data_IF_016929693812
#
_entry.id   IF_016929693812
#
_cell.length_a   1.000
_cell.length_b   1.000
_cell.length_c   1.000
_cell.angle_alpha   90.00
_cell.angle_beta   90.00
_cell.angle_gamma   90.00
#
_symmetry.space_group_name_H-M   'P 1'
#
loop_
_entity.id
_entity.type
_entity.pdbx_description
1 polymer ?
2 non-polymer ?
3 non-polymer ?
4 non-polymer ?
5 water ?
#
# COMPACT_ATOMS: atom_id res chain seq x y z
N UNK A 21 8.63 -7.17 -29.54
CA UNK A 21 8.11 -5.82 -29.40
C UNK A 21 8.69 -5.25 -28.12
N UNK A 22 8.57 -3.94 -27.93
CA UNK A 22 9.23 -3.24 -26.85
C UNK A 22 8.18 -2.60 -25.98
N UNK A 23 8.23 -2.88 -24.67
CA UNK A 23 7.39 -2.18 -23.71
C UNK A 23 8.11 -0.91 -23.30
N UNK A 24 7.46 0.24 -23.49
CA UNK A 24 8.09 1.53 -23.23
C UNK A 24 7.52 2.17 -21.98
N UNK A 25 8.39 2.68 -21.14
CA UNK A 25 8.04 3.51 -19.99
C UNK A 25 8.83 4.81 -20.07
N UNK A 26 8.15 5.93 -19.87
CA UNK A 26 8.80 7.24 -19.98
C UNK A 26 8.70 7.97 -18.65
N UNK A 27 9.86 8.35 -18.14
CA UNK A 27 10.00 9.07 -16.88
C UNK A 27 10.27 10.53 -17.23
N UNK A 28 9.43 11.44 -16.73
CA UNK A 28 9.66 12.87 -16.92
C UNK A 28 10.17 13.44 -15.60
N UNK A 29 11.47 13.68 -15.53
CA UNK A 29 12.05 14.13 -14.26
C UNK A 29 11.60 15.52 -13.85
N UNK A 30 10.98 16.29 -14.74
CA UNK A 30 10.45 17.61 -14.38
C UNK A 30 9.03 17.55 -13.85
N UNK A 31 8.32 16.43 -14.03
CA UNK A 31 6.91 16.33 -13.69
C UNK A 31 6.77 15.78 -12.27
N UNK A 32 6.91 16.68 -11.30
CA UNK A 32 6.85 16.30 -9.90
C UNK A 32 5.43 15.95 -9.49
N UNK A 33 5.26 14.81 -8.82
CA UNK A 33 3.94 14.43 -8.32
C UNK A 33 3.78 14.98 -6.91
N UNK A 34 4.69 14.58 -6.04
CA UNK A 34 4.76 15.03 -4.65
C UNK A 34 6.00 14.41 -4.04
N UNK A 35 6.28 14.75 -2.78
CA UNK A 35 7.41 14.16 -2.08
C UNK A 35 7.26 12.65 -1.99
N UNK A 36 8.39 11.97 -1.90
CA UNK A 36 8.38 10.54 -1.64
C UNK A 36 7.81 10.25 -0.26
N UNK A 37 6.74 9.43 -0.22
CA UNK A 37 6.12 9.01 1.02
C UNK A 37 6.07 7.50 1.20
N UNK A 38 6.48 6.73 0.18
CA UNK A 38 6.44 5.26 0.21
C UNK A 38 5.04 4.79 0.59
N UNK A 39 4.05 5.39 -0.07
CA UNK A 39 2.66 5.22 0.37
C UNK A 39 2.23 3.76 0.38
N UNK A 40 2.76 2.94 -0.53
CA UNK A 40 2.32 1.55 -0.64
C UNK A 40 3.14 0.61 0.24
N UNK A 41 3.99 1.13 1.14
CA UNK A 41 4.87 0.29 1.95
C UNK A 41 4.16 -0.07 3.25
N UNK A 42 3.38 -1.14 3.19
CA UNK A 42 2.67 -1.64 4.38
C UNK A 42 1.97 -2.93 4.05
N UNK A 43 1.47 -3.60 5.10
CA UNK A 43 0.79 -4.88 4.90
C UNK A 43 -0.21 -5.15 6.02
N UNK A 44 -1.30 -5.83 5.65
CA UNK A 44 -2.30 -6.30 6.62
C UNK A 44 -1.75 -7.52 7.36
N UNK A 45 -1.77 -7.47 8.70
CA UNK A 45 -1.14 -8.51 9.54
C UNK A 45 0.30 -8.78 9.11
N UNK A 46 0.95 -7.77 8.51
CA UNK A 46 2.31 -7.96 8.04
C UNK A 46 3.32 -7.93 9.15
N UNK A 47 2.98 -7.27 10.26
CA UNK A 47 3.81 -7.20 11.44
C UNK A 47 2.96 -7.62 12.62
N UNK A 48 3.44 -8.59 13.41
CA UNK A 48 2.68 -9.00 14.59
C UNK A 48 3.58 -8.94 15.82
N UNK A 49 3.14 -9.57 16.92
CA UNK A 49 3.79 -9.33 18.21
C UNK A 49 5.26 -9.72 18.18
N UNK A 50 5.59 -10.85 17.56
CA UNK A 50 6.99 -11.26 17.54
C UNK A 50 7.40 -11.91 16.22
N UNK A 51 6.68 -11.62 15.13
CA UNK A 51 7.11 -12.00 13.80
C UNK A 51 6.95 -10.76 12.92
N UNK A 52 7.99 -10.38 12.17
CA UNK A 52 9.33 -10.96 12.16
C UNK A 52 9.98 -10.75 13.52
N UNK A 53 10.85 -11.68 13.93
CA UNK A 53 11.55 -11.51 15.20
C UNK A 53 12.55 -10.36 15.12
N UNK A 54 13.29 -10.29 14.02
CA UNK A 54 14.38 -9.33 13.87
C UNK A 54 13.84 -8.05 13.25
N UNK A 55 13.38 -7.13 14.10
CA UNK A 55 12.83 -5.88 13.60
C UNK A 55 13.89 -5.09 12.84
N UNK A 56 15.11 -5.02 13.37
CA UNK A 56 16.12 -4.14 12.79
C UNK A 56 16.55 -4.58 11.40
N UNK A 57 16.58 -5.89 11.14
CA UNK A 57 17.04 -6.37 9.84
C UNK A 57 15.92 -6.44 8.82
N UNK A 58 14.70 -6.76 9.26
CA UNK A 58 13.62 -7.10 8.36
C UNK A 58 12.53 -6.05 8.24
N UNK A 59 12.29 -5.23 9.27
CA UNK A 59 11.22 -4.23 9.21
C UNK A 59 11.80 -2.84 9.03
N UNK A 60 12.69 -2.45 9.93
CA UNK A 60 13.29 -1.12 9.88
C UNK A 60 13.84 -0.74 8.50
N UNK A 61 14.51 -1.60 7.74
CA UNK A 61 15.09 -1.15 6.46
C UNK A 61 14.06 -0.82 5.40
N UNK A 62 12.80 -1.17 5.60
CA UNK A 62 11.81 -0.98 4.55
C UNK A 62 11.19 0.41 4.54
N UNK A 63 11.42 1.22 5.58
CA UNK A 63 10.85 2.57 5.63
C UNK A 63 9.31 2.50 5.56
N UNK A 64 8.74 1.62 6.39
CA UNK A 64 7.30 1.39 6.42
C UNK A 64 6.51 2.67 6.52
N UNK A 65 5.39 2.74 5.78
CA UNK A 65 4.46 3.85 5.88
C UNK A 65 3.37 3.51 6.89
N UNK A 66 2.36 2.74 6.49
CA UNK A 66 1.24 2.41 7.36
C UNK A 66 0.98 0.91 7.29
N UNK A 67 1.00 0.24 8.46
CA UNK A 67 0.57 -1.14 8.55
C UNK A 67 -0.90 -1.21 8.91
N UNK A 68 -1.46 -2.43 8.94
CA UNK A 68 -2.81 -2.67 9.41
C UNK A 68 -2.82 -3.86 10.35
N UNK A 69 -3.56 -3.75 11.44
CA UNK A 69 -3.54 -4.78 12.46
C UNK A 69 -4.90 -4.82 13.14
N UNK A 70 -5.28 -5.97 13.71
CA UNK A 70 -6.56 -6.07 14.40
C UNK A 70 -6.56 -5.32 15.72
N UNK A 71 -7.71 -4.74 16.07
CA UNK A 71 -7.81 -4.03 17.34
C UNK A 71 -7.59 -4.96 18.53
N UNK A 72 -8.00 -6.23 18.40
CA UNK A 72 -7.78 -7.25 19.42
C UNK A 72 -7.33 -8.53 18.75
N UNK A 73 -6.56 -9.34 19.49
CA UNK A 73 -6.17 -10.66 19.01
C UNK A 73 -6.25 -11.65 20.17
N UNK A 74 -6.34 -12.92 19.81
CA UNK A 74 -6.36 -13.94 20.85
C UNK A 74 -7.72 -14.57 21.05
N UNK A 75 -7.99 -15.01 22.28
CA UNK A 75 -9.21 -15.75 22.57
C UNK A 75 -10.46 -14.97 22.17
N UNK A 76 -11.29 -15.59 21.33
CA UNK A 76 -12.55 -14.98 20.96
C UNK A 76 -12.46 -13.91 19.90
N UNK A 77 -11.26 -13.65 19.38
CA UNK A 77 -11.06 -12.62 18.39
C UNK A 77 -10.98 -13.25 17.00
N UNK A 78 -10.82 -12.41 15.97
CA UNK A 78 -10.75 -12.93 14.62
C UNK A 78 -9.54 -13.85 14.45
N UNK A 79 -8.39 -13.46 14.96
CA UNK A 79 -7.17 -14.23 14.80
C UNK A 79 -6.43 -14.34 16.12
N UNK A 80 -5.53 -15.32 16.25
CA UNK A 80 -4.75 -15.45 17.49
C UNK A 80 -3.66 -14.41 17.66
N UNK A 81 -3.30 -13.66 16.61
CA UNK A 81 -2.15 -12.77 16.61
C UNK A 81 -2.51 -11.40 16.08
N UNK A 82 -1.61 -10.44 16.34
CA UNK A 82 -1.59 -9.16 15.64
C UNK A 82 -2.01 -7.95 16.43
N UNK A 83 -2.09 -8.04 17.77
CA UNK A 83 -2.63 -6.96 18.58
C UNK A 83 -2.05 -5.61 18.17
N UNK A 84 -2.92 -4.67 17.83
CA UNK A 84 -2.46 -3.42 17.23
C UNK A 84 -1.70 -2.57 18.24
N UNK A 85 -2.02 -2.67 19.54
CA UNK A 85 -1.28 -1.87 20.51
C UNK A 85 0.16 -2.39 20.61
N UNK A 86 0.34 -3.72 20.63
CA UNK A 86 1.67 -4.29 20.60
C UNK A 86 2.38 -3.98 19.30
N UNK A 87 1.65 -3.98 18.17
CA UNK A 87 2.30 -3.69 16.90
C UNK A 87 2.73 -2.24 16.84
N UNK A 88 1.85 -1.32 17.30
CA UNK A 88 2.21 0.10 17.35
C UNK A 88 3.44 0.32 18.22
N UNK A 89 3.59 -0.45 19.29
CA UNK A 89 4.82 -0.29 20.09
C UNK A 89 6.05 -0.72 19.32
N UNK A 90 5.97 -1.83 18.59
CA UNK A 90 7.12 -2.22 17.77
C UNK A 90 7.46 -1.13 16.76
N UNK A 91 6.43 -0.51 16.17
CA UNK A 91 6.64 0.45 15.09
C UNK A 91 7.27 1.76 15.56
N UNK A 92 7.31 2.02 16.87
CA UNK A 92 7.99 3.21 17.36
C UNK A 92 9.45 3.23 16.95
N UNK A 93 10.03 2.05 16.68
CA UNK A 93 11.40 1.98 16.20
C UNK A 93 11.56 2.55 14.79
N UNK A 94 10.45 2.67 14.05
CA UNK A 94 10.40 3.38 12.77
C UNK A 94 9.58 4.66 12.95
N UNK A 95 10.20 5.78 13.33
CA UNK A 95 9.42 6.93 13.81
C UNK A 95 8.41 7.49 12.81
N UNK A 96 8.60 7.30 11.51
CA UNK A 96 7.56 7.78 10.60
C UNK A 96 6.35 6.87 10.43
N UNK A 97 6.43 5.63 10.90
CA UNK A 97 5.43 4.62 10.57
C UNK A 97 4.19 4.73 11.45
N UNK A 98 3.05 4.29 10.91
CA UNK A 98 1.78 4.24 11.64
C UNK A 98 1.09 2.90 11.38
N UNK A 99 0.02 2.64 12.11
CA UNK A 99 -0.70 1.39 11.94
C UNK A 99 -2.20 1.61 12.06
N UNK A 100 -2.95 1.03 11.13
CA UNK A 100 -4.40 1.13 11.09
C UNK A 100 -5.01 0.17 12.12
N UNK A 101 -5.99 0.66 12.89
CA UNK A 101 -6.74 -0.16 13.84
C UNK A 101 -7.96 -0.77 13.13
N UNK A 102 -7.94 -2.08 12.92
CA UNK A 102 -9.08 -2.76 12.28
C UNK A 102 -10.02 -3.25 13.37
N UNK A 103 -11.04 -2.45 13.68
CA UNK A 103 -11.92 -2.79 14.79
C UNK A 103 -12.72 -4.06 14.54
N UNK A 104 -13.02 -4.38 13.26
CA UNK A 104 -13.86 -5.54 12.96
C UNK A 104 -13.27 -6.81 13.56
N UNK A 105 -11.95 -6.91 13.64
CA UNK A 105 -11.37 -8.18 14.07
C UNK A 105 -11.45 -8.40 15.58
N UNK A 106 -12.08 -7.48 16.32
CA UNK A 106 -12.58 -7.81 17.64
C UNK A 106 -13.42 -9.08 17.58
N UNK A 107 -14.12 -9.29 16.49
CA UNK A 107 -15.14 -10.32 16.33
C UNK A 107 -14.58 -11.56 15.63
N UNK A 108 -15.04 -12.74 16.05
CA UNK A 108 -14.62 -13.99 15.42
C UNK A 108 -15.50 -14.35 14.23
N UNK A 109 -14.97 -15.23 13.38
CA UNK A 109 -15.72 -15.79 12.27
C UNK A 109 -15.61 -14.98 10.99
N UNK A 110 -15.77 -15.65 9.86
CA UNK A 110 -15.88 -14.99 8.57
C UNK A 110 -17.03 -15.58 7.78
N UNK A 111 -18.10 -14.79 7.53
CA UNK A 111 -18.27 -13.40 7.97
C UNK A 111 -18.31 -13.22 9.48
N UNK A 112 -17.88 -12.04 9.94
CA UNK A 112 -17.84 -11.73 11.36
C UNK A 112 -19.14 -12.10 12.05
N UNK A 113 -19.02 -12.73 13.22
CA UNK A 113 -20.21 -13.12 13.98
C UNK A 113 -20.64 -11.93 14.81
N UNK A 114 -21.65 -11.22 14.33
CA UNK A 114 -22.12 -10.02 15.00
C UNK A 114 -22.75 -10.38 16.34
N UNK A 115 -22.32 -9.76 17.44
CA UNK A 115 -22.86 -10.11 18.77
C UNK A 115 -23.95 -9.17 19.27
N UNK A 116 -24.44 -8.28 18.43
CA UNK A 116 -25.34 -7.25 18.91
C UNK A 116 -24.61 -5.95 19.17
N UNK A 117 -25.33 -4.84 18.98
CA UNK A 117 -24.71 -3.52 19.10
C UNK A 117 -24.16 -3.29 20.51
N UNK A 118 -24.79 -3.90 21.53
CA UNK A 118 -24.34 -3.65 22.89
C UNK A 118 -22.93 -4.18 23.11
N UNK A 119 -22.68 -5.44 22.74
CA UNK A 119 -21.34 -6.01 22.92
C UNK A 119 -20.32 -5.34 22.00
N UNK A 120 -20.71 -5.03 20.78
CA UNK A 120 -19.83 -4.29 19.88
C UNK A 120 -19.35 -3.00 20.54
N UNK A 121 -20.27 -2.24 21.13
CA UNK A 121 -19.90 -0.99 21.76
C UNK A 121 -19.04 -1.22 23.01
N UNK A 122 -19.40 -2.21 23.83
CA UNK A 122 -18.57 -2.52 24.99
C UNK A 122 -17.14 -2.86 24.59
N UNK A 123 -16.99 -3.69 23.55
CA UNK A 123 -15.65 -4.06 23.09
C UNK A 123 -14.89 -2.85 22.58
N UNK A 124 -15.55 -1.98 21.80
CA UNK A 124 -14.89 -0.79 21.29
C UNK A 124 -14.46 0.12 22.44
N UNK A 125 -15.35 0.31 23.44
CA UNK A 125 -14.99 1.18 24.56
C UNK A 125 -13.80 0.62 25.33
N UNK A 126 -13.79 -0.68 25.58
CA UNK A 126 -12.64 -1.29 26.25
C UNK A 126 -11.38 -1.12 25.43
N UNK A 127 -11.46 -1.27 24.10
CA UNK A 127 -10.26 -1.08 23.28
C UNK A 127 -9.78 0.37 23.35
N UNK A 128 -10.70 1.32 23.24
CA UNK A 128 -10.31 2.74 23.23
C UNK A 128 -9.68 3.13 24.56
N UNK A 129 -10.20 2.59 25.66
CA UNK A 129 -9.56 2.81 26.96
C UNK A 129 -8.10 2.33 26.95
N UNK A 130 -7.88 1.11 26.46
CA UNK A 130 -6.50 0.58 26.40
C UNK A 130 -5.65 1.38 25.44
N UNK A 131 -6.24 1.80 24.32
CA UNK A 131 -5.54 2.67 23.37
C UNK A 131 -5.03 3.94 24.04
N UNK A 132 -5.91 4.64 24.76
CA UNK A 132 -5.50 5.87 25.43
C UNK A 132 -4.47 5.61 26.52
N UNK A 133 -4.64 4.53 27.29
CA UNK A 133 -3.69 4.22 28.35
C UNK A 133 -2.30 3.89 27.81
N UNK A 134 -2.23 3.35 26.58
CA UNK A 134 -0.92 3.02 26.02
C UNK A 134 -0.04 4.24 25.84
N UNK A 135 -0.63 5.41 25.66
CA UNK A 135 0.12 6.62 25.39
C UNK A 135 0.62 6.75 23.96
N UNK A 136 0.38 5.75 23.11
CA UNK A 136 0.86 5.79 21.74
C UNK A 136 -0.03 6.68 20.88
N UNK A 137 0.59 7.41 19.96
CA UNK A 137 -0.15 8.22 19.00
C UNK A 137 0.27 7.90 17.57
N UNK A 138 0.93 6.76 17.33
CA UNK A 138 1.28 6.39 15.96
C UNK A 138 0.22 5.48 15.31
N UNK A 139 -1.02 5.59 15.74
CA UNK A 139 -2.10 4.94 15.00
C UNK A 139 -2.53 5.83 13.84
N UNK A 140 -2.91 5.17 12.76
CA UNK A 140 -3.37 5.85 11.55
C UNK A 140 -4.84 6.27 11.67
N UNK A 141 -5.63 5.47 12.36
CA UNK A 141 -7.03 5.78 12.56
C UNK A 141 -7.75 4.56 13.06
N UNK A 142 -9.01 4.78 13.45
CA UNK A 142 -9.93 3.72 13.82
C UNK A 142 -10.76 3.31 12.59
N UNK A 143 -10.59 2.07 12.15
CA UNK A 143 -11.31 1.55 11.00
C UNK A 143 -12.52 0.77 11.50
N UNK A 144 -13.72 1.21 11.10
CA UNK A 144 -14.95 0.74 11.74
C UNK A 144 -15.25 -0.70 11.39
N UNK A 145 -15.01 -1.11 10.14
CA UNK A 145 -15.42 -2.44 9.70
C UNK A 145 -14.43 -2.93 8.66
N UNK A 146 -14.77 -4.06 8.02
CA UNK A 146 -13.90 -4.67 7.00
C UNK A 146 -14.79 -5.40 6.02
N UNK A 147 -14.75 -4.98 4.77
CA UNK A 147 -15.48 -5.64 3.68
C UNK A 147 -16.96 -5.86 4.02
N UNK A 148 -17.70 -4.80 4.29
CA UNK A 148 -19.13 -4.98 4.56
C UNK A 148 -19.87 -5.59 3.39
N UNK A 149 -19.36 -5.37 2.16
CA UNK A 149 -19.97 -5.96 0.98
C UNK A 149 -19.79 -7.48 0.93
N UNK A 150 -18.98 -8.03 1.84
CA UNK A 150 -18.83 -9.46 1.99
C UNK A 150 -19.40 -9.95 3.31
N UNK A 151 -19.27 -9.15 4.39
CA UNK A 151 -19.47 -9.67 5.73
C UNK A 151 -20.66 -9.10 6.48
N UNK A 152 -21.25 -7.99 6.04
CA UNK A 152 -22.41 -7.47 6.77
C UNK A 152 -23.68 -8.20 6.31
N UNK A 153 -24.52 -8.57 7.28
CA UNK A 153 -25.75 -9.31 7.03
C UNK A 153 -26.93 -8.56 7.63
N UNK A 154 -27.99 -8.38 6.84
CA UNK A 154 -29.19 -7.69 7.34
C UNK A 154 -29.72 -8.34 8.61
N UNK A 155 -29.52 -9.64 8.76
CA UNK A 155 -29.98 -10.38 9.93
C UNK A 155 -29.26 -9.96 11.21
N UNK A 156 -28.21 -9.14 11.12
CA UNK A 156 -27.58 -8.58 12.32
C UNK A 156 -28.53 -7.68 13.11
N UNK A 157 -29.65 -7.26 12.52
CA UNK A 157 -30.61 -6.41 13.19
C UNK A 157 -30.56 -4.95 12.77
N UNK A 158 -29.59 -4.59 11.94
CA UNK A 158 -29.42 -3.23 11.44
C UNK A 158 -28.59 -3.33 10.17
N UNK A 159 -28.69 -2.29 9.34
CA UNK A 159 -27.94 -2.24 8.09
C UNK A 159 -26.49 -1.84 8.36
N UNK A 160 -25.64 -2.02 7.34
CA UNK A 160 -24.26 -1.53 7.46
C UNK A 160 -24.24 -0.03 7.68
N UNK A 161 -25.03 0.72 6.91
CA UNK A 161 -25.06 2.17 7.09
C UNK A 161 -25.45 2.53 8.52
N UNK A 162 -26.38 1.78 9.12
CA UNK A 162 -26.79 2.06 10.50
C UNK A 162 -25.65 1.77 11.47
N UNK A 163 -25.01 0.62 11.34
CA UNK A 163 -23.88 0.31 12.20
C UNK A 163 -22.74 1.32 12.02
N UNK A 164 -22.50 1.73 10.76
CA UNK A 164 -21.48 2.74 10.49
C UNK A 164 -21.79 4.04 11.22
N UNK A 165 -22.99 4.57 10.99
CA UNK A 165 -23.39 5.82 11.63
C UNK A 165 -23.27 5.73 13.15
N UNK A 166 -23.79 4.66 13.73
CA UNK A 166 -23.81 4.55 15.18
C UNK A 166 -22.41 4.40 15.74
N UNK A 167 -21.55 3.64 15.06
CA UNK A 167 -20.20 3.46 15.57
C UNK A 167 -19.38 4.74 15.37
N UNK A 168 -19.60 5.42 14.24
CA UNK A 168 -18.96 6.71 13.99
C UNK A 168 -19.27 7.69 15.10
N UNK A 169 -20.55 7.79 15.50
CA UNK A 169 -20.91 8.72 16.56
C UNK A 169 -20.24 8.34 17.86
N UNK A 170 -20.15 7.03 18.13
CA UNK A 170 -19.45 6.57 19.32
C UNK A 170 -17.98 7.00 19.30
N UNK A 171 -17.30 6.78 18.17
CA UNK A 171 -15.87 7.08 18.07
C UNK A 171 -15.60 8.57 18.22
N UNK A 172 -16.49 9.41 17.68
CA UNK A 172 -16.31 10.85 17.82
C UNK A 172 -16.46 11.29 19.26
N UNK A 173 -17.26 10.58 20.04
CA UNK A 173 -17.43 10.90 21.44
C UNK A 173 -16.24 10.44 22.27
N UNK A 174 -15.79 9.19 22.10
CA UNK A 174 -14.79 8.62 23.00
C UNK A 174 -13.35 8.71 22.48
N UNK A 175 -13.12 8.99 21.21
CA UNK A 175 -11.77 9.17 20.67
C UNK A 175 -11.79 10.29 19.63
N UNK A 176 -12.14 11.51 20.07
CA UNK A 176 -12.48 12.56 19.09
C UNK A 176 -11.33 13.00 18.20
N UNK A 177 -10.10 12.83 18.64
CA UNK A 177 -8.97 13.30 17.85
C UNK A 177 -8.40 12.25 16.91
N UNK A 178 -9.00 11.06 16.88
CA UNK A 178 -8.52 10.02 15.99
C UNK A 178 -9.26 10.06 14.66
N UNK A 179 -8.55 9.68 13.60
CA UNK A 179 -9.19 9.54 12.29
C UNK A 179 -10.12 8.34 12.28
N UNK A 180 -11.18 8.45 11.49
CA UNK A 180 -12.11 7.35 11.24
C UNK A 180 -11.97 6.90 9.80
N UNK A 181 -11.81 5.59 9.59
CA UNK A 181 -11.43 5.02 8.31
C UNK A 181 -12.52 4.08 7.83
N UNK A 182 -12.89 4.20 6.56
CA UNK A 182 -13.79 3.23 5.96
C UNK A 182 -14.27 3.69 4.59
N UNK A 183 -15.22 2.98 4.00
CA UNK A 183 -15.99 1.86 4.55
C UNK A 183 -15.34 0.49 4.34
N UNK A 184 -14.16 0.43 3.72
CA UNK A 184 -13.35 -0.79 3.63
C UNK A 184 -13.99 -1.85 2.73
N UNK A 185 -14.62 -1.42 1.63
CA UNK A 185 -15.22 -2.35 0.68
C UNK A 185 -14.19 -3.37 0.20
N UNK A 186 -14.67 -4.60 -0.04
CA UNK A 186 -13.79 -5.62 -0.62
C UNK A 186 -13.38 -5.28 -2.04
N UNK A 187 -14.28 -4.67 -2.81
CA UNK A 187 -13.93 -4.21 -4.15
C UNK A 187 -14.66 -2.89 -4.41
N UNK A 188 -14.07 -2.09 -5.28
CA UNK A 188 -14.67 -0.81 -5.62
C UNK A 188 -15.78 -0.99 -6.66
N UNK A 189 -16.90 -0.32 -6.45
CA UNK A 189 -17.92 -0.18 -7.48
C UNK A 189 -18.59 1.17 -7.29
N UNK A 190 -18.88 1.86 -8.39
CA UNK A 190 -19.22 3.28 -8.29
C UNK A 190 -20.56 3.50 -7.59
N UNK A 191 -21.58 2.71 -7.92
CA UNK A 191 -22.89 2.87 -7.28
C UNK A 191 -22.79 2.63 -5.78
N UNK A 192 -22.05 1.60 -5.39
CA UNK A 192 -21.86 1.26 -3.98
C UNK A 192 -21.18 2.40 -3.22
N UNK A 193 -20.12 2.95 -3.81
CA UNK A 193 -19.41 4.06 -3.17
C UNK A 193 -20.28 5.31 -3.11
N UNK A 194 -20.94 5.64 -4.23
CA UNK A 194 -21.79 6.82 -4.25
C UNK A 194 -22.88 6.74 -3.19
N UNK A 195 -23.56 5.59 -3.11
CA UNK A 195 -24.59 5.40 -2.09
C UNK A 195 -24.01 5.65 -0.69
N UNK A 196 -22.81 5.14 -0.44
CA UNK A 196 -22.19 5.35 0.87
C UNK A 196 -21.83 6.81 1.10
N UNK A 197 -21.25 7.47 0.08
CA UNK A 197 -20.90 8.87 0.24
C UNK A 197 -22.14 9.74 0.43
N UNK A 198 -23.19 9.48 -0.35
CA UNK A 198 -24.42 10.25 -0.19
C UNK A 198 -25.00 10.07 1.21
N UNK A 199 -25.06 8.83 1.68
CA UNK A 199 -25.53 8.56 3.04
C UNK A 199 -24.68 9.29 4.07
N UNK A 200 -23.36 9.25 3.90
CA UNK A 200 -22.46 9.73 4.94
C UNK A 200 -22.39 11.25 4.97
N UNK A 201 -22.44 11.88 3.79
CA UNK A 201 -22.52 13.35 3.77
C UNK A 201 -23.80 13.84 4.45
N UNK A 202 -24.94 13.24 4.10
CA UNK A 202 -26.20 13.75 4.62
C UNK A 202 -26.38 13.44 6.11
N UNK A 203 -25.75 12.38 6.60
CA UNK A 203 -25.87 12.03 8.01
C UNK A 203 -24.59 12.31 8.81
N UNK A 204 -23.75 13.20 8.30
CA UNK A 204 -22.57 13.71 9.01
C UNK A 204 -21.70 12.57 9.56
N UNK A 205 -21.42 11.59 8.70
CA UNK A 205 -20.55 10.50 9.13
C UNK A 205 -19.59 10.11 8.01
N UNK A 206 -19.09 11.11 7.27
CA UNK A 206 -18.05 10.85 6.28
C UNK A 206 -16.78 10.41 6.97
N UNK A 207 -16.10 9.37 6.48
CA UNK A 207 -14.80 9.01 7.04
C UNK A 207 -13.79 10.13 6.83
N UNK A 208 -12.80 10.19 7.72
CA UNK A 208 -11.68 11.08 7.49
C UNK A 208 -10.76 10.54 6.41
N UNK A 209 -10.63 9.22 6.32
CA UNK A 209 -9.80 8.54 5.34
C UNK A 209 -10.68 7.50 4.66
N UNK A 210 -10.81 7.60 3.33
CA UNK A 210 -11.64 6.67 2.57
C UNK A 210 -10.84 5.40 2.32
N UNK A 211 -11.50 4.24 2.45
CA UNK A 211 -10.80 2.97 2.38
C UNK A 211 -11.58 2.00 1.51
N UNK A 212 -10.86 1.30 0.64
CA UNK A 212 -11.38 0.09 0.00
C UNK A 212 -10.19 -0.79 -0.37
N UNK A 213 -10.51 -1.97 -0.90
CA UNK A 213 -9.51 -2.98 -1.21
C UNK A 213 -9.38 -3.13 -2.72
N UNK A 214 -8.17 -3.48 -3.17
CA UNK A 214 -7.92 -3.75 -4.59
C UNK A 214 -7.26 -5.12 -4.68
N UNK A 215 -8.09 -6.15 -4.62
CA UNK A 215 -7.64 -7.52 -4.60
C UNK A 215 -8.41 -8.38 -5.61
N UNK A 216 -9.14 -7.76 -6.53
CA UNK A 216 -10.06 -8.43 -7.44
C UNK A 216 -9.61 -8.40 -8.89
N UNK A 217 -8.45 -7.82 -9.17
CA UNK A 217 -8.01 -7.61 -10.55
C UNK A 217 -7.47 -6.20 -10.71
N UNK A 218 -6.24 -6.07 -11.22
CA UNK A 218 -5.58 -4.78 -11.17
C UNK A 218 -6.03 -3.83 -12.28
N UNK A 219 -6.63 -4.35 -13.36
CA UNK A 219 -6.93 -3.53 -14.54
C UNK A 219 -7.67 -2.25 -14.18
N UNK A 220 -8.67 -2.34 -13.31
CA UNK A 220 -9.55 -1.22 -13.01
C UNK A 220 -9.11 -0.31 -11.88
N UNK A 221 -7.96 -0.58 -11.28
CA UNK A 221 -7.54 0.15 -10.08
C UNK A 221 -7.48 1.65 -10.35
N UNK A 222 -6.78 2.06 -11.42
CA UNK A 222 -6.67 3.49 -11.69
C UNK A 222 -8.02 4.13 -11.97
N UNK A 223 -8.90 3.41 -12.68
CA UNK A 223 -10.24 3.93 -12.97
C UNK A 223 -11.04 4.13 -11.69
N UNK A 224 -10.75 3.35 -10.64
CA UNK A 224 -11.43 3.51 -9.36
C UNK A 224 -11.05 4.82 -8.70
N UNK A 225 -9.75 5.17 -8.73
CA UNK A 225 -9.32 6.46 -8.20
C UNK A 225 -10.00 7.60 -8.95
N UNK A 226 -10.06 7.52 -10.28
CA UNK A 226 -10.70 8.58 -11.05
C UNK A 226 -12.20 8.66 -10.75
N UNK A 227 -12.85 7.51 -10.67
CA UNK A 227 -14.27 7.48 -10.29
C UNK A 227 -14.48 8.10 -8.92
N UNK A 228 -13.65 7.70 -7.95
CA UNK A 228 -13.86 8.18 -6.59
C UNK A 228 -13.68 9.69 -6.51
N UNK A 229 -12.60 10.21 -7.09
CA UNK A 229 -12.40 11.66 -7.00
C UNK A 229 -13.47 12.44 -7.77
N UNK A 230 -13.99 11.87 -8.86
CA UNK A 230 -15.12 12.52 -9.53
C UNK A 230 -16.38 12.48 -8.67
N UNK A 231 -16.59 11.40 -7.92
CA UNK A 231 -17.73 11.37 -6.99
C UNK A 231 -17.61 12.45 -5.91
N UNK A 232 -16.42 12.62 -5.34
CA UNK A 232 -16.23 13.70 -4.38
C UNK A 232 -16.59 15.04 -4.98
N UNK A 233 -16.18 15.31 -6.21
CA UNK A 233 -16.50 16.59 -6.83
C UNK A 233 -18.00 16.73 -7.08
N UNK A 234 -18.62 15.71 -7.69
CA UNK A 234 -20.02 15.82 -8.05
C UNK A 234 -20.94 15.86 -6.83
N UNK A 235 -20.50 15.30 -5.70
CA UNK A 235 -21.32 15.28 -4.49
C UNK A 235 -20.97 16.40 -3.51
N UNK A 236 -19.98 17.25 -3.82
CA UNK A 236 -19.61 18.33 -2.95
C UNK A 236 -18.94 17.89 -1.66
N UNK A 237 -18.00 16.95 -1.76
CA UNK A 237 -17.27 16.43 -0.61
C UNK A 237 -15.82 16.86 -0.75
N UNK A 238 -15.28 17.49 0.29
CA UNK A 238 -13.88 17.88 0.23
C UNK A 238 -12.99 16.65 0.16
N UNK A 239 -11.89 16.78 -0.60
CA UNK A 239 -11.03 15.64 -0.92
C UNK A 239 -10.55 14.92 0.34
N UNK A 240 -10.79 13.57 0.38
CA UNK A 240 -10.33 12.71 1.47
C UNK A 240 -9.03 12.00 1.08
N UNK A 241 -8.12 11.79 2.04
CA UNK A 241 -7.02 10.86 1.81
C UNK A 241 -7.56 9.47 1.54
N UNK A 242 -6.86 8.74 0.66
CA UNK A 242 -7.26 7.40 0.25
C UNK A 242 -6.32 6.38 0.87
N UNK A 243 -6.88 5.33 1.49
CA UNK A 243 -6.09 4.20 1.93
C UNK A 243 -6.60 2.93 1.26
N UNK A 244 -5.76 2.29 0.45
CA UNK A 244 -6.11 1.02 -0.16
C UNK A 244 -5.49 -0.05 0.74
N UNK A 245 -6.19 -0.43 1.81
CA UNK A 245 -5.49 -1.09 2.89
C UNK A 245 -5.51 -2.61 2.78
N UNK A 246 -5.90 -3.13 1.61
CA UNK A 246 -5.51 -4.48 1.15
C UNK A 246 -5.35 -4.41 -0.35
N UNK A 247 -4.19 -4.84 -0.88
CA UNK A 247 -4.03 -4.89 -2.33
C UNK A 247 -3.21 -6.11 -2.75
N UNK A 248 -3.58 -6.68 -3.89
CA UNK A 248 -2.91 -7.87 -4.42
C UNK A 248 -3.41 -8.11 -5.83
N UNK A 249 -2.56 -8.71 -6.66
CA UNK A 249 -3.02 -9.24 -7.93
C UNK A 249 -4.17 -10.20 -7.71
N UNK A 250 -5.02 -10.36 -8.73
CA UNK A 250 -6.12 -11.32 -8.64
C UNK A 250 -5.64 -12.71 -8.25
N UNK A 251 -4.46 -13.12 -8.70
CA UNK A 251 -3.84 -14.37 -8.26
C UNK A 251 -3.19 -14.16 -6.89
N UNK A 252 -3.76 -14.80 -5.85
CA UNK A 252 -3.24 -14.62 -4.49
C UNK A 252 -1.76 -14.98 -4.38
N UNK A 253 -1.29 -15.90 -5.24
CA UNK A 253 0.09 -16.34 -5.14
C UNK A 253 1.09 -15.26 -5.55
N UNK A 254 0.63 -14.17 -6.13
CA UNK A 254 1.49 -13.05 -6.50
C UNK A 254 1.59 -11.99 -5.40
N UNK A 255 0.99 -12.24 -4.24
CA UNK A 255 1.18 -11.36 -3.10
C UNK A 255 2.67 -11.20 -2.82
N UNK A 256 3.11 -9.95 -2.71
CA UNK A 256 4.53 -9.74 -2.49
C UNK A 256 5.44 -10.00 -3.68
N UNK A 257 4.91 -10.28 -4.86
CA UNK A 257 5.79 -10.50 -6.01
C UNK A 257 6.30 -9.18 -6.55
N UNK A 258 7.60 -9.05 -6.83
CA UNK A 258 8.11 -7.76 -7.34
C UNK A 258 7.40 -7.24 -8.58
N UNK A 259 7.24 -8.07 -9.62
CA UNK A 259 6.64 -7.58 -10.85
C UNK A 259 5.22 -7.07 -10.65
N UNK A 260 4.38 -7.88 -10.01
CA UNK A 260 3.01 -7.44 -9.75
C UNK A 260 3.00 -6.17 -8.92
N UNK A 261 3.81 -6.15 -7.86
CA UNK A 261 3.79 -5.05 -6.90
C UNK A 261 4.18 -3.72 -7.55
N UNK A 262 5.11 -3.77 -8.50
CA UNK A 262 5.54 -2.53 -9.16
C UNK A 262 4.36 -1.75 -9.72
N UNK A 263 3.33 -2.45 -10.20
CA UNK A 263 2.20 -1.76 -10.82
C UNK A 263 1.33 -1.07 -9.79
N UNK A 264 1.10 -1.71 -8.65
CA UNK A 264 0.33 -1.06 -7.58
C UNK A 264 1.09 0.15 -7.06
N UNK A 265 2.39 -0.01 -6.84
CA UNK A 265 3.21 1.10 -6.38
C UNK A 265 3.14 2.26 -7.38
N UNK A 266 3.37 1.97 -8.66
CA UNK A 266 3.33 3.03 -9.65
C UNK A 266 1.99 3.76 -9.69
N UNK A 267 0.89 3.00 -9.64
CA UNK A 267 -0.42 3.63 -9.79
C UNK A 267 -0.85 4.33 -8.51
N UNK A 268 -0.59 3.74 -7.35
CA UNK A 268 -0.85 4.44 -6.09
C UNK A 268 -0.10 5.77 -6.04
N UNK A 269 1.18 5.77 -6.44
CA UNK A 269 1.92 7.01 -6.44
C UNK A 269 1.36 7.99 -7.47
N UNK A 270 0.95 7.48 -8.63
CA UNK A 270 0.43 8.36 -9.68
C UNK A 270 -0.81 9.11 -9.21
N UNK A 271 -1.64 8.47 -8.40
CA UNK A 271 -2.89 9.08 -7.94
C UNK A 271 -2.79 9.59 -6.51
N UNK A 272 -1.59 9.67 -5.96
CA UNK A 272 -1.35 10.29 -4.65
C UNK A 272 -2.15 9.60 -3.55
N UNK A 273 -2.22 8.27 -3.63
CA UNK A 273 -2.81 7.49 -2.56
C UNK A 273 -2.05 7.76 -1.26
N UNK A 274 -2.78 7.92 -0.17
CA UNK A 274 -2.14 8.22 1.10
C UNK A 274 -1.41 7.02 1.67
N UNK A 275 -2.04 5.85 1.62
CA UNK A 275 -1.40 4.63 2.12
C UNK A 275 -1.98 3.43 1.40
N UNK A 276 -1.14 2.40 1.24
CA UNK A 276 -1.61 1.14 0.70
C UNK A 276 -0.99 -0.01 1.47
N UNK A 277 -1.76 -1.07 1.74
CA UNK A 277 -1.28 -2.22 2.48
C UNK A 277 -1.46 -3.48 1.66
N UNK A 278 -0.43 -4.32 1.62
CA UNK A 278 -0.53 -5.61 0.97
C UNK A 278 -1.54 -6.50 1.71
N UNK A 279 -2.22 -7.37 0.95
CA UNK A 279 -3.14 -8.34 1.52
C UNK A 279 -2.46 -9.27 2.52
N UNK A 280 -3.30 -10.03 3.23
CA UNK A 280 -2.88 -11.17 4.06
C UNK A 280 -3.71 -12.35 3.59
N UNK A 281 -3.34 -12.92 2.44
CA UNK A 281 -4.09 -14.06 1.93
C UNK A 281 -3.73 -15.38 2.61
N UNK A 282 -2.53 -15.49 3.17
CA UNK A 282 -2.03 -16.76 3.68
C UNK A 282 -2.08 -16.72 5.21
N UNK A 283 -3.27 -17.02 5.73
CA UNK A 283 -3.59 -16.93 7.14
C UNK A 283 -2.66 -17.78 8.00
N UNK A 284 -2.19 -18.96 7.56
CA UNK A 284 -1.20 -19.68 8.39
C UNK A 284 0.10 -18.94 8.63
N UNK A 285 0.41 -17.89 7.87
CA UNK A 285 1.74 -17.26 7.92
C UNK A 285 1.65 -15.75 8.10
N UNK A 286 1.09 -15.29 9.21
CA UNK A 286 1.09 -13.85 9.48
C UNK A 286 2.50 -13.38 9.82
N UNK A 287 2.70 -12.07 9.71
CA UNK A 287 3.96 -11.50 10.12
C UNK A 287 5.03 -11.53 9.05
N UNK A 288 4.66 -11.72 7.79
CA UNK A 288 5.65 -11.79 6.72
C UNK A 288 5.64 -10.55 5.83
N UNK A 289 5.13 -9.43 6.35
CA UNK A 289 5.26 -8.13 5.74
C UNK A 289 4.54 -8.03 4.40
N UNK A 290 3.58 -8.92 4.14
CA UNK A 290 2.86 -8.96 2.88
C UNK A 290 3.50 -9.93 1.91
N UNK A 291 3.89 -11.10 2.43
CA UNK A 291 4.63 -12.11 1.68
C UNK A 291 5.93 -11.52 1.11
N UNK A 292 6.47 -10.50 1.77
CA UNK A 292 7.80 -10.04 1.40
C UNK A 292 8.87 -10.94 1.95
N UNK A 293 8.56 -11.68 3.02
CA UNK A 293 9.46 -12.68 3.58
C UNK A 293 9.03 -14.06 3.06
N UNK A 294 10.02 -14.87 2.72
CA UNK A 294 9.80 -16.22 2.22
C UNK A 294 9.46 -17.19 3.34
N UNK A 295 9.91 -16.86 4.55
CA UNK A 295 9.60 -17.61 5.76
C UNK A 295 9.47 -16.59 6.88
N UNK A 296 9.28 -17.06 8.10
CA UNK A 296 9.27 -16.13 9.22
C UNK A 296 10.60 -15.40 9.39
N UNK A 297 11.70 -15.95 8.87
CA UNK A 297 13.03 -15.43 9.15
C UNK A 297 13.83 -15.02 7.92
N UNK A 298 13.39 -15.40 6.73
CA UNK A 298 14.17 -15.18 5.52
C UNK A 298 13.47 -14.23 4.57
N UNK A 299 14.25 -13.35 3.95
CA UNK A 299 13.73 -12.43 2.95
C UNK A 299 13.29 -13.18 1.69
N UNK A 300 12.17 -12.75 1.11
CA UNK A 300 11.80 -13.15 -0.23
C UNK A 300 12.19 -12.07 -1.23
N UNK A 301 11.95 -12.37 -2.51
CA UNK A 301 12.27 -11.41 -3.57
C UNK A 301 11.60 -10.07 -3.32
N UNK A 302 10.33 -10.09 -2.89
CA UNK A 302 9.60 -8.86 -2.70
C UNK A 302 10.22 -7.93 -1.67
N UNK A 303 10.86 -8.50 -0.65
CA UNK A 303 11.53 -7.66 0.34
C UNK A 303 12.51 -6.73 -0.34
N UNK A 304 13.31 -7.26 -1.27
CA UNK A 304 14.31 -6.44 -1.92
C UNK A 304 13.68 -5.38 -2.82
N UNK A 305 12.56 -5.71 -3.49
CA UNK A 305 11.89 -4.70 -4.30
C UNK A 305 11.34 -3.58 -3.42
N UNK A 306 10.71 -3.92 -2.29
CA UNK A 306 10.19 -2.89 -1.40
C UNK A 306 11.30 -2.13 -0.70
N UNK A 307 12.49 -2.73 -0.56
CA UNK A 307 13.63 -1.99 -0.02
C UNK A 307 14.04 -0.89 -0.99
N UNK A 308 14.14 -1.22 -2.29
CA UNK A 308 14.39 -0.19 -3.31
C UNK A 308 13.39 0.93 -3.18
N UNK A 309 12.11 0.57 -3.04
CA UNK A 309 11.04 1.55 -2.94
C UNK A 309 11.21 2.41 -1.70
N UNK A 310 11.41 1.77 -0.55
CA UNK A 310 11.54 2.53 0.69
C UNK A 310 12.74 3.45 0.71
N UNK A 311 13.79 3.10 -0.04
CA UNK A 311 15.00 3.93 -0.13
C UNK A 311 14.77 5.22 -0.90
N UNK A 312 13.67 5.32 -1.64
CA UNK A 312 13.47 6.48 -2.49
C UNK A 312 13.33 7.74 -1.64
N UNK A 313 14.02 8.80 -2.06
CA UNK A 313 14.00 10.11 -1.41
C UNK A 313 13.78 11.18 -2.47
N UNK A 314 13.50 12.40 -2.02
CA UNK A 314 13.24 13.49 -2.96
C UNK A 314 11.79 13.54 -3.41
N UNK A 315 11.57 13.75 -4.71
CA UNK A 315 10.24 13.87 -5.27
C UNK A 315 9.91 12.66 -6.13
N UNK A 316 8.66 12.21 -6.05
CA UNK A 316 8.17 11.26 -7.04
C UNK A 316 7.82 12.02 -8.31
N UNK A 317 8.15 11.44 -9.47
CA UNK A 317 7.92 12.08 -10.76
C UNK A 317 7.11 11.16 -11.65
N UNK A 318 6.55 11.74 -12.71
CA UNK A 318 5.59 11.04 -13.54
C UNK A 318 6.25 9.94 -14.36
N UNK A 319 5.58 8.79 -14.41
CA UNK A 319 5.97 7.66 -15.24
C UNK A 319 4.82 7.41 -16.20
N UNK A 320 5.13 7.34 -17.49
CA UNK A 320 4.10 7.01 -18.47
C UNK A 320 4.30 5.58 -18.93
N UNK A 321 3.40 4.67 -18.59
CA UNK A 321 3.62 3.25 -18.89
C UNK A 321 2.85 2.83 -20.13
N UNK A 322 2.96 1.56 -20.56
CA UNK A 322 2.20 1.14 -21.75
C UNK A 322 0.70 1.37 -21.63
N UNK A 323 0.10 0.99 -20.50
CA UNK A 323 -1.34 1.17 -20.28
C UNK A 323 -1.67 0.92 -18.82
N UNK A 324 -1.83 2.00 -18.03
CA UNK A 324 -2.10 1.82 -16.60
C UNK A 324 -3.48 1.25 -16.32
N UNK A 325 -4.34 1.19 -17.33
CA UNK A 325 -5.69 0.62 -17.16
C UNK A 325 -5.75 -0.82 -17.63
N UNK A 326 -4.74 -1.61 -17.27
CA UNK A 326 -4.57 -2.98 -17.75
C UNK A 326 -3.61 -3.68 -16.80
N UNK A 327 -3.24 -4.92 -17.14
CA UNK A 327 -2.28 -5.65 -16.33
C UNK A 327 -0.83 -5.25 -16.60
N UNK A 328 -0.57 -4.35 -17.54
CA UNK A 328 0.78 -4.21 -18.07
C UNK A 328 1.72 -3.50 -17.09
N UNK A 329 3.01 -3.78 -17.27
CA UNK A 329 4.15 -3.22 -16.56
C UNK A 329 4.00 -1.74 -16.25
N UNK A 330 4.37 -1.34 -15.04
CA UNK A 330 4.22 0.03 -14.57
C UNK A 330 5.27 0.25 -13.49
N UNK A 331 5.34 1.46 -12.95
CA UNK A 331 6.33 1.69 -11.90
C UNK A 331 6.34 3.12 -11.43
N UNK A 332 7.36 3.43 -10.63
CA UNK A 332 7.44 4.73 -9.98
C UNK A 332 8.88 5.22 -10.00
N UNK A 333 9.03 6.54 -10.00
CA UNK A 333 10.35 7.13 -10.15
C UNK A 333 10.52 8.27 -9.16
N UNK A 334 11.74 8.43 -8.65
CA UNK A 334 12.04 9.51 -7.73
C UNK A 334 13.28 10.26 -8.20
N UNK A 335 13.32 11.56 -7.88
CA UNK A 335 14.48 12.40 -8.16
C UNK A 335 14.86 13.11 -6.89
N UNK A 336 16.15 13.08 -6.54
CA UNK A 336 16.65 13.70 -5.32
C UNK A 336 17.85 14.58 -5.68
N UNK A 337 17.67 15.91 -5.61
CA UNK A 337 18.74 16.83 -5.96
C UNK A 337 19.82 16.95 -4.89
N UNK A 338 19.55 16.53 -3.65
CA UNK A 338 20.58 16.60 -2.62
C UNK A 338 21.45 15.35 -2.62
N UNK A 339 20.83 14.16 -2.75
CA UNK A 339 21.62 12.94 -2.88
C UNK A 339 22.15 12.77 -4.28
N UNK A 340 21.60 13.51 -5.24
CA UNK A 340 22.03 13.55 -6.64
C UNK A 340 21.86 12.18 -7.32
N UNK A 341 20.62 11.69 -7.32
CA UNK A 341 20.30 10.48 -8.07
C UNK A 341 18.87 10.52 -8.56
N UNK A 342 18.61 9.68 -9.56
CA UNK A 342 17.28 9.34 -10.02
C UNK A 342 17.11 7.82 -9.87
N UNK A 343 15.93 7.40 -9.41
CA UNK A 343 15.64 5.98 -9.26
C UNK A 343 14.31 5.66 -9.93
N UNK A 344 14.28 4.59 -10.70
CA UNK A 344 13.09 4.15 -11.42
C UNK A 344 12.93 2.66 -11.17
N UNK A 345 11.84 2.26 -10.50
CA UNK A 345 11.56 0.85 -10.25
C UNK A 345 10.29 0.47 -11.00
N UNK A 346 10.29 -0.74 -11.58
CA UNK A 346 9.19 -1.10 -12.45
C UNK A 346 9.15 -2.62 -12.60
N UNK A 347 8.03 -3.10 -13.13
CA UNK A 347 7.84 -4.53 -13.29
C UNK A 347 6.43 -4.85 -13.69
N UNK A 348 6.20 -6.05 -14.18
CA UNK A 348 4.89 -6.48 -14.60
C UNK A 348 4.87 -7.01 -16.02
N UNK A 349 3.73 -7.62 -16.41
CA UNK A 349 3.55 -8.12 -17.79
C UNK A 349 4.10 -7.17 -18.84
N UNK A 350 4.92 -7.70 -19.76
CA UNK A 350 5.56 -6.87 -20.76
C UNK A 350 5.95 -7.74 -21.95
N UNK A 351 6.42 -7.08 -23.01
CA UNK A 351 6.64 -7.75 -24.29
C UNK A 351 8.00 -8.44 -24.39
N UNK A 352 8.80 -8.44 -23.33
CA UNK A 352 10.03 -9.18 -23.29
C UNK A 352 11.27 -8.34 -23.56
N UNK A 353 11.08 -7.10 -24.01
CA UNK A 353 12.08 -6.05 -24.00
C UNK A 353 11.46 -4.83 -23.34
N UNK A 354 12.27 -4.03 -22.67
CA UNK A 354 11.82 -2.79 -22.07
C UNK A 354 12.73 -1.65 -22.51
N UNK A 355 12.12 -0.53 -22.86
CA UNK A 355 12.83 0.71 -23.17
C UNK A 355 12.35 1.75 -22.15
N UNK A 356 13.26 2.16 -21.27
CA UNK A 356 12.98 3.15 -20.26
C UNK A 356 13.53 4.48 -20.75
N UNK A 357 12.62 5.36 -21.17
CA UNK A 357 13.01 6.69 -21.63
C UNK A 357 13.00 7.63 -20.44
N UNK A 358 14.06 8.43 -20.32
CA UNK A 358 14.10 9.51 -19.35
C UNK A 358 14.16 10.84 -20.10
N UNK A 359 13.24 11.75 -19.78
CA UNK A 359 13.30 13.10 -20.31
C UNK A 359 13.44 14.11 -19.19
N UNK A 360 13.93 15.30 -19.55
CA UNK A 360 14.19 16.38 -18.60
C UNK A 360 15.07 15.91 -17.44
N UNK A 361 16.11 15.14 -17.77
CA UNK A 361 17.04 14.64 -16.77
C UNK A 361 17.60 15.79 -15.94
N UNK A 362 17.84 15.57 -14.65
CA UNK A 362 18.39 16.63 -13.81
C UNK A 362 19.69 17.20 -14.38
N UNK A 363 19.79 18.52 -14.32
CA UNK A 363 21.01 19.17 -14.75
C UNK A 363 22.19 18.82 -13.87
N UNK A 364 21.95 18.32 -12.64
CA UNK A 364 23.08 17.93 -11.81
C UNK A 364 23.85 16.76 -12.41
N UNK A 365 23.25 16.03 -13.35
CA UNK A 365 23.97 14.95 -14.02
C UNK A 365 24.92 15.47 -15.10
N UNK A 366 24.82 16.75 -15.48
CA UNK A 366 25.68 17.26 -16.53
C UNK A 366 25.41 16.53 -17.84
N UNK A 367 26.48 16.23 -18.57
CA UNK A 367 26.33 15.59 -19.87
C UNK A 367 26.54 14.09 -19.81
N UNK A 368 26.75 13.55 -18.61
CA UNK A 368 27.14 12.16 -18.45
C UNK A 368 26.48 11.59 -17.21
N UNK A 369 25.70 10.53 -17.39
CA UNK A 369 25.02 9.89 -16.27
C UNK A 369 25.56 8.48 -16.09
N UNK A 370 25.80 8.10 -14.84
CA UNK A 370 26.15 6.72 -14.53
C UNK A 370 24.87 5.93 -14.28
N UNK A 371 24.66 4.86 -15.04
CA UNK A 371 23.41 4.10 -15.01
C UNK A 371 23.69 2.69 -14.53
N UNK A 372 23.11 2.31 -13.41
CA UNK A 372 23.16 0.94 -12.93
C UNK A 372 21.78 0.33 -13.04
N UNK A 373 21.68 -0.80 -13.73
CA UNK A 373 20.41 -1.48 -13.99
C UNK A 373 20.44 -2.81 -13.25
N UNK A 374 19.45 -3.03 -12.38
CA UNK A 374 19.41 -4.24 -11.57
C UNK A 374 18.06 -4.94 -11.71
N UNK A 375 18.04 -6.22 -11.35
CA UNK A 375 16.81 -6.99 -11.29
C UNK A 375 16.76 -7.81 -10.01
N UNK A 376 15.54 -8.08 -9.56
CA UNK A 376 15.32 -9.02 -8.46
C UNK A 376 14.38 -10.09 -9.01
N UNK A 377 14.88 -11.33 -9.08
CA UNK A 377 14.09 -12.38 -9.68
C UNK A 377 13.20 -13.04 -8.64
N UNK A 378 12.12 -13.65 -9.12
CA UNK A 378 11.12 -14.26 -8.26
C UNK A 378 10.77 -15.65 -8.78
N UNK A 379 10.73 -16.63 -7.87
CA UNK A 379 10.23 -17.97 -8.14
C UNK A 379 8.89 -18.22 -7.49
N UNK A 380 8.73 -17.86 -6.22
CA UNK A 380 7.48 -17.95 -5.50
C UNK A 380 7.60 -17.12 -4.24
N UNK A 381 6.45 -16.87 -3.61
CA UNK A 381 6.42 -16.11 -2.37
C UNK A 381 7.19 -16.79 -1.24
N UNK A 382 7.39 -18.12 -1.32
CA UNK A 382 8.05 -18.88 -0.27
C UNK A 382 9.49 -19.26 -0.62
N UNK A 383 10.03 -18.72 -1.71
CA UNK A 383 11.40 -18.98 -2.12
C UNK A 383 12.32 -17.94 -1.52
N UNK A 384 13.30 -18.31 -0.69
CA UNK A 384 14.21 -17.30 -0.16
C UNK A 384 15.01 -16.64 -1.28
N UNK A 385 15.38 -15.38 -1.06
CA UNK A 385 16.14 -14.59 -2.01
C UNK A 385 17.42 -14.06 -1.38
N UNK A 386 18.52 -14.13 -2.12
CA UNK A 386 19.76 -13.52 -1.67
C UNK A 386 19.93 -12.11 -2.20
N UNK A 387 18.96 -11.61 -2.93
CA UNK A 387 18.99 -10.23 -3.35
C UNK A 387 19.16 -10.07 -4.85
N UNK A 388 19.28 -8.82 -5.28
CA UNK A 388 19.23 -8.51 -6.70
C UNK A 388 20.54 -8.84 -7.41
N UNK A 389 20.47 -8.76 -8.74
CA UNK A 389 21.62 -8.95 -9.62
C UNK A 389 21.78 -7.70 -10.48
N UNK A 390 23.02 -7.30 -10.72
CA UNK A 390 23.29 -6.19 -11.60
C UNK A 390 23.32 -6.70 -13.04
N UNK A 391 22.36 -6.25 -13.85
CA UNK A 391 22.34 -6.62 -15.27
C UNK A 391 23.51 -5.99 -16.01
N UNK A 392 23.65 -4.67 -15.89
CA UNK A 392 24.79 -3.96 -16.45
C UNK A 392 24.88 -2.59 -15.77
N UNK A 393 26.03 -1.95 -15.93
CA UNK A 393 26.31 -0.66 -15.33
C UNK A 393 27.27 0.10 -16.24
N UNK A 394 26.88 1.27 -16.73
CA UNK A 394 27.75 2.02 -17.61
C UNK A 394 27.28 3.48 -17.65
N UNK A 395 28.12 4.32 -18.26
CA UNK A 395 27.79 5.73 -18.40
C UNK A 395 27.01 5.95 -19.69
N UNK A 396 26.05 6.86 -19.63
CA UNK A 396 25.25 7.27 -20.78
C UNK A 396 25.50 8.75 -21.04
N UNK A 397 25.73 9.09 -22.31
CA UNK A 397 25.82 10.48 -22.71
C UNK A 397 24.41 11.08 -22.78
N UNK A 398 24.24 12.26 -22.17
CA UNK A 398 22.94 12.92 -22.11
C UNK A 398 22.88 13.95 -23.22
N UNK A 399 21.86 13.86 -24.07
CA UNK A 399 21.61 14.82 -25.14
C UNK A 399 20.22 15.40 -24.93
N UNK A 400 20.14 16.73 -24.76
CA UNK A 400 18.87 17.43 -24.59
C UNK A 400 18.07 16.84 -23.44
N UNK A 401 18.77 16.53 -22.35
CA UNK A 401 18.16 16.00 -21.15
C UNK A 401 17.57 14.62 -21.25
N UNK A 402 17.90 13.85 -22.29
CA UNK A 402 17.22 12.60 -22.58
C UNK A 402 18.23 11.46 -22.69
N UNK A 403 17.89 10.30 -22.09
CA UNK A 403 18.50 9.02 -22.42
C UNK A 403 17.41 7.96 -22.53
N UNK A 404 17.72 6.90 -23.27
CA UNK A 404 16.87 5.72 -23.34
C UNK A 404 17.70 4.52 -22.91
N UNK A 405 17.17 3.78 -21.94
CA UNK A 405 17.87 2.63 -21.36
C UNK A 405 17.11 1.37 -21.77
N UNK A 406 17.79 0.47 -22.49
CA UNK A 406 17.16 -0.76 -22.98
C UNK A 406 17.49 -1.96 -22.09
N UNK A 407 16.48 -2.78 -21.82
CA UNK A 407 16.65 -4.05 -21.13
C UNK A 407 16.14 -5.17 -22.03
N UNK A 408 16.97 -6.19 -22.23
CA UNK A 408 16.61 -7.35 -23.04
C UNK A 408 16.19 -8.52 -22.15
N UNK A 409 15.40 -9.42 -22.74
CA UNK A 409 15.00 -10.65 -22.07
C UNK A 409 14.32 -10.44 -20.74
N UNK A 410 13.33 -9.56 -20.69
CA UNK A 410 12.60 -9.26 -19.47
C UNK A 410 11.42 -10.20 -19.32
N UNK A 411 10.96 -10.34 -18.07
CA UNK A 411 9.81 -11.19 -17.76
C UNK A 411 8.82 -10.38 -16.93
N UNK A 412 7.70 -11.02 -16.58
CA UNK A 412 6.61 -10.33 -15.90
C UNK A 412 6.68 -10.42 -14.38
N UNK A 413 7.58 -11.23 -13.83
CA UNK A 413 7.61 -11.46 -12.39
C UNK A 413 8.78 -10.79 -11.68
N UNK A 414 9.88 -10.57 -12.38
CA UNK A 414 11.03 -9.86 -11.80
C UNK A 414 10.67 -8.40 -11.51
N UNK A 415 11.40 -7.82 -10.56
CA UNK A 415 11.39 -6.38 -10.36
C UNK A 415 12.65 -5.79 -10.96
N UNK A 416 12.53 -4.59 -11.50
CA UNK A 416 13.68 -3.93 -12.14
C UNK A 416 13.91 -2.56 -11.54
N UNK A 417 15.18 -2.13 -11.52
CA UNK A 417 15.48 -0.77 -11.12
C UNK A 417 16.53 -0.18 -12.05
N UNK A 418 16.33 1.09 -12.43
CA UNK A 418 17.37 1.88 -13.08
C UNK A 418 17.75 2.98 -12.09
N UNK A 419 19.03 3.02 -11.72
CA UNK A 419 19.53 3.95 -10.71
C UNK A 419 20.59 4.83 -11.37
N UNK A 420 20.35 6.15 -11.39
CA UNK A 420 21.15 7.07 -12.17
C UNK A 420 21.88 8.02 -11.22
N UNK A 421 23.20 8.08 -11.33
CA UNK A 421 24.03 8.97 -10.53
C UNK A 421 24.96 9.75 -11.44
N UNK A 422 25.75 10.63 -10.85
CA UNK A 422 26.70 11.42 -11.62
C UNK A 422 27.85 10.55 -12.11
N UNK A 423 28.28 10.78 -13.34
CA UNK A 423 29.39 10.02 -13.92
C UNK A 423 30.72 10.73 -13.66
#
# INVERSE_FOLDING_TARGET
MGSSHHHHHHSSGLVPRGSHMVSQLTVDCNAKIRRATHCASGAHYGLIENVPKDYKSLVAPLNINVMRAPARAGNGRQQPIGDVIKVAQRLKESPGARVTIELADILPGWPYRWPGIQTWFNEIRSFINDKKKSGLTNFYGNEIWNEPDVTWKDSNGLSFNQMWKQTYDLLRQIDPNEKIIGPSFSWYEENKMKNFLQFSKQNNCLPDIIAWHELSGIDGVSSHFRSYRNLEKSLGISERPITINEYCDENHDLEGQPGSSARFIGRFERYKVDSGMITWWFVPHPGRLGSLLASDTQKGAGWYFYKWYGDMTGDMVSVSPPNENSKLIDGAASVDASAQYVSFIFGGPNDGSVKANFKNLPSFLGSSAHVKVEKIDWKSKDTPSNGPNTIFEKNYSISNGQISVDLSGTNASSGYRIYITKA
#
